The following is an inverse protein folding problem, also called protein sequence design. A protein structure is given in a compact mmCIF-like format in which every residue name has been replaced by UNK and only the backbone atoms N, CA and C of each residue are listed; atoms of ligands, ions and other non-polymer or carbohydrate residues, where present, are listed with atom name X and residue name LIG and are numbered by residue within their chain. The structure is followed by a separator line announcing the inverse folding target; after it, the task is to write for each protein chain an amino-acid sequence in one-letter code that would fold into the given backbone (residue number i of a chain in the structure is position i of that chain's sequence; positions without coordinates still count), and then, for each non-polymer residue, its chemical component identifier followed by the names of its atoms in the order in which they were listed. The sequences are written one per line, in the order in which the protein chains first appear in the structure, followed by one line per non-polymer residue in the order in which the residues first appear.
data_IF_820238157101
#
_entry.id   IF_820238157101
#
_cell.length_a   1.000
_cell.length_b   1.000
_cell.length_c   1.000
_cell.angle_alpha   90.00
_cell.angle_beta   90.00
_cell.angle_gamma   90.00
#
_symmetry.space_group_name_H-M   'P 1'
#
loop_
_entity.id
_entity.type
_entity.pdbx_description
1 polymer ?
#
# COMPACT_ATOMS: atom_id res chain seq x y z
N UNK A 1 -7.93 -13.71 6.43
CA UNK A 1 -6.31 -13.93 6.86
C UNK A 1 -6.13 -14.14 8.33
N UNK A 2 -5.42 -14.99 9.05
CA UNK A 2 -5.40 -15.47 10.53
C UNK A 2 -4.47 -14.50 11.02
N UNK A 3 -4.80 -13.77 12.32
CA UNK A 3 -4.01 -12.93 12.77
C UNK A 3 -2.72 -13.42 13.54
N UNK A 4 -1.65 -13.14 13.40
CA UNK A 4 -0.53 -13.72 14.31
C UNK A 4 -0.17 -12.63 15.59
N UNK A 5 1.00 -13.51 16.21
CA UNK A 5 1.22 -12.10 17.73
C UNK A 5 2.73 -12.24 17.91
N UNK A 6 3.28 -11.53 18.20
CA UNK A 6 4.68 -11.08 18.41
C UNK A 6 4.87 -9.98 19.93
N UNK A 7 6.11 -9.84 20.26
CA UNK A 7 5.89 -9.18 21.66
C UNK A 7 5.42 -7.60 21.11
N UNK A 8 5.14 -7.12 20.21
CA UNK A 8 4.67 -5.61 19.66
C UNK A 8 3.12 -6.05 19.59
N UNK A 9 2.52 -7.23 19.53
CA UNK A 9 1.17 -6.75 19.69
C UNK A 9 0.77 -8.20 18.30
N UNK A 10 -0.13 -7.82 17.72
CA UNK A 10 -1.32 -8.81 16.96
C UNK A 10 -0.91 -8.06 15.13
N UNK A 11 -0.35 -9.25 14.29
CA UNK A 11 -0.40 -8.34 12.50
C UNK A 11 -0.91 -10.06 11.81
N UNK A 12 -0.67 -9.40 10.80
CA UNK A 12 -1.28 -9.84 9.76
C UNK A 12 0.33 -10.31 8.48
N UNK A 13 -0.39 -11.35 8.11
CA UNK A 13 0.41 -11.62 6.89
C UNK A 13 0.01 -11.71 5.84
N UNK A 14 0.03 -11.56 4.35
CA UNK A 14 -0.21 -11.71 3.46
C UNK A 14 1.08 -11.89 2.37
N UNK A 15 0.38 -12.57 0.83
CA UNK A 15 1.04 -12.28 -0.13
C UNK A 15 0.48 -11.85 -1.12
N UNK A 16 0.84 -11.28 -1.95
CA UNK A 16 0.34 -10.79 -3.20
C UNK A 16 0.70 -11.78 -4.43
N UNK A 17 0.34 -12.17 -5.52
CA UNK A 17 0.46 -12.85 -6.18
C UNK A 17 0.62 -11.70 -7.71
N UNK A 18 1.29 -11.59 -8.25
CA UNK A 18 1.76 -10.66 -9.60
C UNK A 18 2.64 -10.89 -10.53
N UNK A 19 2.47 -11.42 -11.87
CA UNK A 19 2.88 -11.77 -13.01
C UNK A 19 3.66 -10.95 -13.48
N UNK A 20 2.85 -10.01 -13.49
CA UNK A 20 4.68 -9.08 -14.20
C UNK A 20 4.95 -7.95 -13.32
N UNK A 21 6.11 -7.30 -13.60
CA UNK A 21 6.79 -5.61 -13.10
C UNK A 21 5.39 -4.64 -13.67
N UNK A 22 5.03 -5.13 -14.67
CA UNK A 22 3.78 -3.59 -15.12
C UNK A 22 2.39 -4.05 -14.37
N UNK A 23 2.08 -5.46 -13.76
CA UNK A 23 0.50 -5.77 -13.06
C UNK A 23 1.56 -5.35 -11.16
N UNK A 24 2.53 -5.86 -11.28
CA UNK A 24 2.98 -4.73 -9.76
C UNK A 24 3.23 -3.24 -9.24
N UNK A 25 3.25 -2.63 -10.65
CA UNK A 25 2.97 -1.23 -11.06
C UNK A 25 1.41 -1.01 -10.99
N UNK A 26 0.56 -1.63 -11.63
CA UNK A 26 -0.38 -0.96 -11.38
C UNK A 26 -1.31 -1.67 -10.50
N UNK A 27 -0.87 -2.73 -9.44
CA UNK A 27 -1.01 -2.75 -7.77
C UNK A 27 -0.54 -2.08 -6.93
N UNK A 28 0.64 -0.86 -6.96
CA UNK A 28 1.05 -0.15 -6.21
C UNK A 28 0.29 1.00 -6.62
N UNK A 29 -0.04 1.87 -8.19
CA UNK A 29 -0.77 2.96 -8.44
C UNK A 29 -2.47 2.95 -7.71
N UNK A 30 -2.24 1.38 -7.87
CA UNK A 30 -4.32 1.30 -6.98
C UNK A 30 -4.11 1.48 -5.94
N UNK A 31 -3.27 0.65 -4.88
CA UNK A 31 -2.89 1.09 -3.50
C UNK A 31 -3.07 2.75 -3.44
N UNK A 32 -2.16 3.23 -4.26
CA UNK A 32 -1.81 4.74 -3.94
C UNK A 32 -3.06 5.78 -4.07
N UNK A 33 -3.97 5.29 -5.25
CA UNK A 33 -5.10 5.84 -5.89
C UNK A 33 -6.34 5.64 -4.50
N UNK A 34 -6.29 4.93 -4.14
CA UNK A 34 -7.61 4.17 -2.68
C UNK A 34 -7.38 4.75 -1.62
N UNK A 35 -5.72 5.35 -1.19
CA UNK A 35 -5.35 5.89 0.09
C UNK A 35 -5.46 7.35 -0.20
N UNK A 36 -5.17 8.01 -1.39
CA UNK A 36 -5.73 9.26 -1.89
C UNK A 36 -7.41 9.75 -1.41
N UNK A 37 -7.75 8.50 -2.29
CA UNK A 37 -8.98 8.94 -2.36
C UNK A 37 -10.04 8.62 -0.68
N UNK A 38 -9.36 7.89 -0.54
CA UNK A 38 -9.92 7.55 1.13
C UNK A 38 -9.71 9.01 2.43
N UNK A 39 -8.45 10.08 1.71
CA UNK A 39 -7.78 10.70 2.41
C UNK A 39 -8.39 12.03 1.88
N UNK A 40 -9.13 12.15 0.65
CA UNK A 40 -10.14 13.40 0.06
C UNK A 40 -11.41 13.16 0.68
N UNK A 41 -11.98 12.48 0.59
CA UNK A 41 -13.49 12.12 0.97
C UNK A 41 -13.83 12.06 2.49
N UNK A 42 -13.45 13.21 3.05
CA UNK A 42 -14.00 13.65 3.76
C UNK A 42 -15.15 12.89 4.53
N UNK A 43 -15.65 11.67 4.01
CA UNK A 43 -16.63 10.62 4.72
C UNK A 43 -16.30 9.89 5.19
N UNK A 44 -17.20 10.62 6.40
CA UNK A 44 -16.68 9.89 8.11
C UNK A 44 -16.31 8.61 7.59
N UNK A 45 -14.96 7.98 7.61
CA UNK A 45 -14.05 6.88 8.19
C UNK A 45 -14.88 6.39 9.33
N UNK A 46 -15.56 5.45 9.27
CA UNK A 46 -16.13 4.95 10.35
C UNK A 46 -15.16 5.14 11.80
N UNK A 47 -14.81 6.00 12.89
CA UNK A 47 -14.03 5.40 13.89
C UNK A 47 -14.55 4.38 14.61
N UNK A 48 -15.25 3.40 14.69
CA UNK A 48 -16.04 2.21 15.46
C UNK A 48 -15.68 1.50 15.00
N UNK A 49 -14.94 0.99 13.68
CA UNK A 49 -14.29 -0.13 13.32
C UNK A 49 -12.93 0.11 12.75
N UNK A 50 -12.65 1.26 12.51
CA UNK A 50 -11.21 1.54 12.31
C UNK A 50 -10.64 2.83 13.27
N UNK A 51 -9.97 2.75 14.40
CA UNK A 51 -9.53 4.07 15.30
C UNK A 51 -8.53 4.69 14.35
N UNK A 52 -8.31 6.03 14.69
CA UNK A 52 -7.85 6.74 13.97
C UNK A 52 -7.47 6.28 12.22
N UNK A 53 -8.62 6.32 11.62
CA UNK A 53 -8.97 6.13 10.49
C UNK A 53 -7.96 6.95 9.22
N UNK A 54 -8.26 7.98 9.60
CA UNK A 54 -6.69 9.25 8.63
C UNK A 54 -5.79 8.91 8.96
N UNK A 55 -5.25 8.67 9.98
CA UNK A 55 -3.84 8.43 10.70
C UNK A 55 -3.38 6.65 10.02
N UNK A 56 -4.33 6.04 10.03
CA UNK A 56 -3.83 4.66 9.65
C UNK A 56 -3.98 4.89 7.77
N UNK A 57 -4.91 5.51 7.39
CA UNK A 57 -4.94 5.69 5.81
C UNK A 57 -3.53 6.04 5.26
N UNK A 58 -3.25 7.49 6.08
CA UNK A 58 -1.62 7.99 5.39
C UNK A 58 -0.35 6.70 5.88
N UNK A 59 -0.72 6.25 7.36
CA UNK A 59 0.21 5.22 7.48
C UNK A 59 0.72 3.91 6.88
N UNK A 60 -0.75 3.39 5.84
CA UNK A 60 -0.71 2.41 4.27
C UNK A 60 -0.34 3.52 3.55
N UNK A 61 -0.62 4.46 3.37
CA UNK A 61 0.09 5.29 1.70
C UNK A 61 1.70 5.65 2.07
N UNK A 62 1.82 5.46 3.48
CA UNK A 62 3.50 5.73 3.60
C UNK A 62 3.98 4.25 3.34
N UNK A 63 3.83 3.27 3.88
CA UNK A 63 4.52 1.56 3.37
C UNK A 63 4.33 1.90 1.66
N UNK A 64 3.21 2.07 1.07
CA UNK A 64 2.61 1.80 -0.07
C UNK A 64 3.48 2.58 -1.00
N UNK A 65 4.00 3.84 -0.67
CA UNK A 65 5.35 4.36 -1.26
C UNK A 65 6.74 3.56 -1.45
N UNK A 66 6.96 2.78 0.05
CA UNK A 66 8.01 2.26 -0.14
C UNK A 66 8.06 1.07 -0.62
N UNK A 67 7.03 0.48 -1.73
CA UNK A 67 7.23 -0.54 -2.50
C UNK A 67 7.75 -0.09 -3.62
N UNK A 68 7.85 0.92 -4.22
CA UNK A 68 7.98 1.66 -5.27
C UNK A 68 9.35 1.06 -5.92
N UNK A 69 9.99 0.15 -6.91
CA UNK A 69 10.91 -0.46 -7.27
C UNK A 69 11.62 0.49 -7.85
N UNK A 70 12.38 1.43 -7.48
CA UNK A 70 12.97 2.68 -7.44
C UNK A 70 14.28 1.67 -8.21
N UNK A 71 15.12 0.69 -8.07
CA UNK A 71 15.99 0.42 -8.29
C UNK A 71 15.68 -0.34 -10.04
N UNK A 72 14.80 -0.84 -9.99
CA UNK A 72 14.20 -1.83 -10.87
C UNK A 72 14.08 -0.76 -12.28
N UNK A 73 13.47 0.81 -11.95
CA UNK A 73 12.99 1.68 -12.93
C UNK A 73 14.16 2.32 -13.31
N UNK A 74 15.58 2.31 -12.61
CA UNK A 74 16.87 3.22 -13.48
C UNK A 74 17.28 2.07 -14.38
N UNK A 75 16.87 1.31 -15.08
CA UNK A 75 17.51 0.03 -16.23
C UNK A 75 16.50 0.40 -17.07
N UNK A 76 15.15 0.79 -16.81
CA UNK A 76 14.17 1.18 -17.78
C UNK A 76 14.13 1.97 -18.61
N UNK A 77 15.05 3.40 -18.02
CA UNK A 77 15.64 4.37 -19.35
C UNK A 77 17.21 4.05 -19.42
N UNK A 78 17.07 3.01 -19.32
CA UNK A 78 18.63 2.44 -20.35
C UNK A 78 18.16 1.45 -21.48
N UNK A 79 17.23 0.85 -21.49
CA UNK A 79 16.50 -0.16 -22.06
C UNK A 79 16.32 0.69 -23.76
N UNK A 80 15.63 2.41 -23.32
CA UNK A 80 15.22 2.93 -24.72
C UNK A 80 16.51 3.02 -24.92
N UNK A 81 17.51 2.30 -25.83
CA UNK A 81 18.47 2.60 -27.22
C UNK A 81 18.26 1.93 -28.17
#
# INVERSE_FOLDING_TARGET
MTPRKNKKGKYYTGTFQVQSHLELMYFITNLIKVCILALEENECLNDKQIPQPKYNVNEVLRHTLQLIPFEEYQFIDQVVD
#
